data_IF_633276824244
#
_entry.id   IF_633276824244
#
_cell.length_a   1.000
_cell.length_b   1.000
_cell.length_c   1.000
_cell.angle_alpha   90.00
_cell.angle_beta   90.00
_cell.angle_gamma   90.00
#
_symmetry.space_group_name_H-M   'P 1'
#
loop_
_entity.id
_entity.type
_entity.pdbx_description
1 polymer ?
#
# COMPACT_ATOMS: atom_id res chain seq x y z
N UNK A 1 -23.90 -48.56 -23.71
CA UNK A 1 -22.72 -47.34 -24.29
C UNK A 1 -22.47 -46.60 -23.55
N UNK A 2 -21.27 -46.72 -22.82
CA UNK A 2 -20.46 -46.08 -21.77
C UNK A 2 -19.69 -44.84 -22.31
N UNK A 3 -20.16 -43.70 -22.62
CA UNK A 3 -19.50 -42.47 -23.22
C UNK A 3 -18.61 -42.00 -22.27
N UNK A 4 -17.23 -42.17 -22.75
CA UNK A 4 -16.31 -41.35 -21.58
C UNK A 4 -16.24 -40.12 -22.02
N UNK A 5 -15.90 -39.30 -20.89
CA UNK A 5 -15.42 -37.96 -20.98
C UNK A 5 -14.05 -37.79 -21.06
N UNK A 6 -13.42 -37.73 -22.05
CA UNK A 6 -11.71 -37.38 -22.25
C UNK A 6 -12.00 -36.11 -22.78
N UNK A 7 -12.46 -35.07 -22.60
CA UNK A 7 -12.23 -33.54 -22.21
C UNK A 7 -11.29 -33.20 -21.59
N UNK A 8 -10.18 -32.27 -21.64
CA UNK A 8 -9.73 -31.73 -20.11
C UNK A 8 -10.35 -30.60 -20.06
N UNK A 9 -10.42 -30.79 -18.43
CA UNK A 9 -10.95 -29.74 -17.37
C UNK A 9 -10.41 -28.24 -18.17
N UNK A 10 -10.77 -26.85 -18.56
CA UNK A 10 -10.44 -25.74 -18.81
C UNK A 10 -9.77 -25.04 -17.79
N UNK A 11 -8.70 -23.91 -18.21
CA UNK A 11 -8.07 -23.74 -17.32
C UNK A 11 -8.35 -22.01 -17.04
N UNK A 12 -8.07 -21.70 -15.74
CA UNK A 12 -9.00 -20.34 -15.45
C UNK A 12 -7.48 -19.26 -15.59
N UNK A 13 -7.37 -18.19 -15.93
CA UNK A 13 -6.34 -16.76 -16.82
C UNK A 13 -7.09 -15.86 -15.92
N UNK A 14 -6.14 -14.72 -15.91
CA UNK A 14 -6.35 -13.16 -15.66
C UNK A 14 -5.75 -12.78 -16.95
N UNK A 15 -7.15 -12.00 -17.41
CA UNK A 15 -6.81 -10.82 -19.02
C UNK A 15 -5.33 -10.30 -18.68
N UNK A 16 -5.69 -9.47 -18.18
CA UNK A 16 -4.30 -8.47 -17.76
C UNK A 16 -3.97 -9.09 -16.59
N UNK A 17 -2.17 -9.22 -16.45
CA UNK A 17 -1.61 -9.42 -15.38
C UNK A 17 -1.29 -8.05 -14.10
N UNK A 18 -1.55 -6.90 -14.80
CA UNK A 18 -1.64 -5.58 -14.09
C UNK A 18 -2.42 -4.31 -14.40
N UNK A 19 -2.73 -3.91 -13.41
CA UNK A 19 -3.60 -2.37 -13.83
C UNK A 19 -2.91 -1.53 -12.96
N UNK A 20 -3.12 -0.03 -13.38
CA UNK A 20 -2.90 1.09 -12.16
C UNK A 20 -3.98 2.19 -12.69
N UNK A 21 -4.47 2.90 -11.82
CA UNK A 21 -5.22 4.53 -11.77
C UNK A 21 -5.13 5.00 -10.29
N UNK A 22 -5.40 6.28 -10.52
CA UNK A 22 -5.54 6.91 -9.57
C UNK A 22 -6.79 6.64 -8.31
N UNK A 23 -6.32 7.25 -7.20
CA UNK A 23 -6.82 6.97 -6.08
C UNK A 23 -8.50 7.23 -6.47
N UNK A 24 -8.84 8.72 -6.88
CA UNK A 24 -9.58 9.05 -6.80
C UNK A 24 -10.29 8.30 -8.32
N UNK A 25 -10.45 7.20 -9.13
CA UNK A 25 -10.78 6.61 -9.63
C UNK A 25 -11.55 5.51 -8.85
N UNK A 26 -12.13 5.41 -8.57
CA UNK A 26 -13.55 4.62 -7.17
C UNK A 26 -13.98 3.15 -7.41
N UNK A 27 -13.63 2.50 -8.46
CA UNK A 27 -14.22 1.46 -8.95
C UNK A 27 -13.34 0.79 -10.03
N UNK A 28 -13.10 -0.43 -10.06
CA UNK A 28 -12.11 -1.68 -10.43
C UNK A 28 -12.78 -2.91 -11.01
N UNK A 29 -12.46 -3.23 -12.45
CA UNK A 29 -12.62 -4.84 -12.76
C UNK A 29 -11.56 -5.28 -13.38
N UNK A 30 -11.48 -6.55 -12.83
CA UNK A 30 -10.30 -7.70 -13.31
C UNK A 30 -11.43 -8.63 -13.73
N UNK A 31 -11.06 -8.89 -15.01
CA UNK A 31 -11.30 -10.01 -15.41
C UNK A 31 -10.54 -11.06 -15.98
N UNK A 32 -11.46 -12.51 -15.60
CA UNK A 32 -10.80 -13.59 -16.07
C UNK A 32 -11.17 -14.69 -17.11
N UNK A 33 -10.59 -15.57 -17.77
CA UNK A 33 -11.56 -16.09 -18.89
C UNK A 33 -10.90 -17.28 -18.04
N UNK A 34 -12.09 -18.04 -19.05
CA UNK A 34 -11.67 -19.64 -19.16
C UNK A 34 -10.84 -19.98 -20.81
N UNK A 35 -9.88 -20.96 -20.42
CA UNK A 35 -9.55 -21.65 -22.23
C UNK A 35 -10.19 -22.22 -23.30
N UNK A 36 -11.23 -22.66 -22.25
CA UNK A 36 -12.82 -22.69 -23.49
C UNK A 36 -13.85 -22.75 -22.73
N UNK A 37 -15.09 -22.35 -22.38
CA UNK A 37 -16.39 -22.58 -21.84
C UNK A 37 -16.33 -23.57 -21.41
N UNK A 38 -17.38 -23.53 -20.37
CA UNK A 38 -17.75 -25.21 -19.60
C UNK A 38 -19.24 -25.17 -19.55
N UNK A 39 -20.02 -26.32 -19.78
CA UNK A 39 -21.16 -26.50 -19.38
C UNK A 39 -21.39 -26.65 -18.13
N UNK A 40 -20.83 -26.69 -17.25
CA UNK A 40 -20.88 -26.80 -15.43
C UNK A 40 -20.48 -25.78 -15.23
N UNK A 41 -20.68 -24.67 -14.32
CA UNK A 41 -20.60 -24.22 -13.08
C UNK A 41 -18.68 -24.45 -12.93
N UNK A 42 -17.81 -23.17 -12.69
CA UNK A 42 -16.63 -23.42 -12.24
C UNK A 42 -16.98 -22.26 -11.37
N UNK A 43 -16.35 -22.86 -10.22
CA UNK A 43 -15.85 -21.81 -9.01
C UNK A 43 -14.41 -21.70 -8.49
N UNK A 44 -13.58 -20.91 -8.10
CA UNK A 44 -12.59 -20.54 -7.35
C UNK A 44 -12.40 -19.22 -6.69
N UNK A 45 -11.96 -19.99 -5.73
CA UNK A 45 -11.51 -18.82 -4.24
C UNK A 45 -10.12 -17.53 -5.17
N UNK A 46 -10.59 -16.84 -4.20
CA UNK A 46 -9.57 -15.60 -4.67
C UNK A 46 -8.97 -14.57 -2.80
N UNK A 47 -8.40 -14.33 -2.59
CA UNK A 47 -8.20 -13.20 -1.57
C UNK A 47 -6.68 -12.46 -2.01
N UNK A 48 -6.48 -11.24 -1.40
CA UNK A 48 -5.33 -10.45 -1.27
C UNK A 48 -4.33 -11.07 -0.46
N UNK A 49 -3.03 -11.06 -1.10
CA UNK A 49 -1.66 -11.29 -1.06
C UNK A 49 -1.32 -10.62 -0.09
N UNK A 50 -1.05 -11.34 1.08
CA UNK A 50 -0.38 -10.46 2.45
C UNK A 50 1.43 -10.46 1.89
N UNK A 51 1.73 -11.03 0.44
CA UNK A 51 3.65 -10.89 0.50
C UNK A 51 3.11 -9.75 -1.04
N UNK A 52 3.87 -8.82 -0.67
CA UNK A 52 4.05 -7.78 -1.60
C UNK A 52 2.99 -6.65 -2.01
N UNK A 53 1.79 -7.02 -1.10
CA UNK A 53 0.45 -6.23 -1.19
C UNK A 53 1.10 -4.97 -0.21
N UNK A 54 1.37 -3.92 -0.61
CA UNK A 54 1.83 -2.20 0.34
C UNK A 54 0.55 -1.87 0.78
N UNK A 55 -0.85 -1.11 -0.27
CA UNK A 55 -1.91 -0.95 0.76
C UNK A 55 -2.56 -1.46 1.34
N UNK A 56 -3.25 -1.05 2.36
CA UNK A 56 -4.37 -1.28 3.53
C UNK A 56 -5.76 -1.62 3.00
N UNK A 57 -6.43 -2.91 3.86
CA UNK A 57 -7.65 -3.17 3.34
C UNK A 57 -8.38 -2.14 4.05
N UNK A 58 -9.64 -1.19 3.40
CA UNK A 58 -10.39 -0.47 4.46
C UNK A 58 -9.92 0.90 4.67
N UNK A 59 -8.73 1.06 4.20
CA UNK A 59 -7.66 2.16 4.13
C UNK A 59 -7.51 3.08 2.67
N UNK A 60 -7.35 2.22 2.34
CA UNK A 60 -6.70 2.42 0.61
C UNK A 60 -7.04 1.36 -0.60
N UNK A 61 -8.11 0.69 0.01
CA UNK A 61 -9.02 -0.12 -0.91
C UNK A 61 -10.30 -1.13 0.06
N UNK A 62 -11.27 -1.65 -0.67
CA UNK A 62 -12.53 -2.31 -0.23
C UNK A 62 -12.40 -3.21 -1.50
N UNK A 63 -11.94 -4.61 -0.55
CA UNK A 63 -12.01 -6.04 -1.30
C UNK A 63 -12.01 -7.18 -0.64
N UNK A 64 -13.18 -7.42 0.21
CA UNK A 64 -13.19 -8.57 1.01
C UNK A 64 -12.59 -10.16 -0.36
N UNK A 65 -11.70 -11.30 0.70
CA UNK A 65 -12.09 -12.58 0.12
C UNK A 65 -13.22 -12.88 -0.11
N UNK A 66 -12.62 -13.80 -1.19
CA UNK A 66 -14.10 -14.32 -2.08
C UNK A 66 -13.55 -15.81 -2.63
N UNK A 67 -15.19 -15.92 -3.65
CA UNK A 67 -15.10 -16.61 -4.74
C UNK A 67 -15.29 -16.51 -5.57
N UNK A 68 -14.84 -16.36 -6.89
CA UNK A 68 -15.22 -16.25 -8.11
C UNK A 68 -16.30 -17.47 -8.71
N UNK A 69 -17.29 -17.10 -9.57
CA UNK A 69 -18.12 -17.96 -10.33
C UNK A 69 -18.03 -17.61 -11.83
N UNK A 70 -17.64 -18.85 -12.56
CA UNK A 70 -18.26 -18.69 -13.83
C UNK A 70 -19.60 -19.55 -14.06
N UNK A 71 -20.54 -18.85 -14.60
CA UNK A 71 -21.68 -19.69 -15.38
C UNK A 71 -21.10 -20.56 -16.53
N UNK A 72 -22.60 -21.53 -16.40
CA UNK A 72 -22.13 -22.45 -17.48
C UNK A 72 -22.40 -21.84 -18.73
N UNK A 73 -21.82 -22.35 -19.79
CA UNK A 73 -21.87 -21.79 -21.25
C UNK A 73 -21.03 -20.75 -21.71
N UNK A 74 -21.27 -20.21 -22.66
CA UNK A 74 -20.04 -18.93 -23.21
C UNK A 74 -20.57 -17.41 -22.40
N UNK A 75 -19.67 -16.48 -22.07
CA UNK A 75 -18.66 -17.15 -22.68
C UNK A 75 -17.50 -16.90 -21.94
N UNK A 76 -17.69 -18.22 -20.87
CA UNK A 76 -16.56 -18.95 -20.19
C UNK A 76 -15.98 -17.41 -19.36
N UNK A 77 -16.60 -16.22 -19.64
CA UNK A 77 -15.85 -15.21 -18.33
C UNK A 77 -16.28 -15.05 -16.91
N UNK A 78 -15.17 -14.04 -16.15
CA UNK A 78 -16.00 -13.64 -14.74
C UNK A 78 -15.15 -12.60 -14.50
N UNK A 79 -15.59 -12.17 -13.36
CA UNK A 79 -14.72 -10.36 -12.72
C UNK A 79 -13.96 -10.65 -11.26
N UNK A 80 -13.58 -9.96 -10.99
CA UNK A 80 -13.73 -9.15 -9.63
C UNK A 80 -13.84 -7.98 -9.23
N UNK A 81 -14.60 -7.14 -8.71
CA UNK A 81 -14.00 -6.13 -8.77
C UNK A 81 -13.92 -5.26 -7.00
N UNK A 82 -13.14 -4.24 -7.24
CA UNK A 82 -13.25 -3.61 -6.21
C UNK A 82 -12.93 -2.16 -6.00
N UNK A 83 -13.39 -1.43 -4.82
CA UNK A 83 -13.02 -0.20 -4.96
C UNK A 83 -11.79 0.21 -4.32
N UNK A 84 -11.57 1.21 -4.77
CA UNK A 84 -9.97 2.35 -4.47
C UNK A 84 -10.72 3.64 -3.56
N UNK A 85 -10.07 3.66 -2.73
CA UNK A 85 -10.62 4.52 -1.89
C UNK A 85 -9.92 6.07 -1.56
N UNK A 86 -10.51 7.12 -2.03
CA UNK A 86 -9.65 8.11 -2.27
C UNK A 86 -9.46 9.13 -1.07
N UNK A 87 -8.49 9.69 -1.15
CA UNK A 87 -8.26 9.70 0.76
C UNK A 87 -7.72 11.54 0.49
N UNK A 88 -7.14 12.43 1.26
CA UNK A 88 -6.21 13.79 0.84
C UNK A 88 -5.15 13.78 1.65
N UNK A 89 -4.24 12.59 1.47
CA UNK A 89 -3.06 12.13 2.40
C UNK A 89 -1.78 11.93 1.00
N UNK A 90 -0.70 12.93 0.72
CA UNK A 90 0.04 12.75 0.25
C UNK A 90 0.91 11.45 0.43
N UNK A 91 0.93 9.99 -0.36
CA UNK A 91 1.58 8.74 0.35
C UNK A 91 2.21 8.27 -1.15
N UNK A 92 2.63 7.42 -0.63
CA UNK A 92 3.86 6.72 -2.09
C UNK A 92 2.70 6.06 -3.19
N UNK A 93 2.86 5.69 -4.37
CA UNK A 93 1.99 4.52 -5.05
C UNK A 93 1.76 3.21 -4.32
N UNK A 94 1.00 2.63 -4.52
CA UNK A 94 0.83 1.34 -3.30
C UNK A 94 0.50 0.66 -4.30
N UNK A 95 0.68 -0.94 -4.12
CA UNK A 95 0.35 -2.17 -4.88
C UNK A 95 -0.79 -2.80 -3.64
N UNK A 96 -1.85 -3.37 -4.52
CA UNK A 96 -2.89 -4.34 -4.33
C UNK A 96 -2.30 -5.72 -5.00
N UNK A 97 -2.58 -6.53 -4.64
CA UNK A 97 -2.01 -8.08 -5.45
C UNK A 97 -3.25 -8.89 -4.70
N UNK A 98 -3.45 -9.27 -5.73
CA UNK A 98 -4.91 -10.54 -5.76
C UNK A 98 -4.26 -12.01 -6.32
N UNK A 99 -5.03 -12.77 -6.01
CA UNK A 99 -4.28 -14.66 -6.13
C UNK A 99 -5.76 -15.20 -6.06
N UNK A 100 -5.78 -16.03 -7.33
CA UNK A 100 -6.23 -17.01 -7.38
C UNK A 100 -5.46 -17.89 -6.26
N UNK A 101 -6.64 -18.99 -5.47
CA UNK A 101 -6.33 -20.22 -4.92
C UNK A 101 -6.84 -21.28 -4.36
N UNK A 102 -6.28 -22.43 -4.15
CA UNK A 102 -6.86 -23.63 -3.98
C UNK A 102 -7.18 -24.70 -5.36
N UNK A 103 -7.78 -25.37 -5.44
CA UNK A 103 -8.28 -26.07 -6.46
C UNK A 103 -9.66 -25.68 -7.04
N UNK A 104 -9.93 -25.42 -8.11
CA UNK A 104 -10.65 -24.98 -8.51
C UNK A 104 -11.74 -25.69 -8.51
N UNK A 105 -13.52 -25.44 -8.98
CA UNK A 105 -14.54 -27.16 -9.27
C UNK A 105 -14.54 -27.13 -10.92
N UNK A 106 -14.26 -28.24 -10.89
CA UNK A 106 -14.17 -28.17 -12.63
C UNK A 106 -13.65 -27.37 -13.70
N UNK A 107 -12.79 -27.10 -13.39
CA UNK A 107 -11.33 -26.17 -13.91
C UNK A 107 -10.29 -26.80 -13.33
N UNK A 108 -9.13 -25.91 -13.84
CA UNK A 108 -7.58 -26.00 -13.39
C UNK A 108 -7.47 -24.58 -13.23
N UNK A 109 -6.06 -24.08 -12.43
CA UNK A 109 -5.60 -23.28 -12.48
C UNK A 109 -4.42 -22.88 -13.66
N UNK A 110 -4.52 -21.83 -14.13
CA UNK A 110 -3.50 -21.88 -15.79
C UNK A 110 -2.21 -20.91 -15.07
N UNK A 111 -1.46 -20.55 -15.89
CA UNK A 111 0.16 -20.14 -15.65
C UNK A 111 -0.19 -18.57 -14.94
N UNK A 112 -1.31 -18.10 -15.14
CA UNK A 112 -1.34 -16.35 -14.96
C UNK A 112 -2.78 -16.23 -13.95
N UNK A 113 -2.31 -16.35 -12.80
CA UNK A 113 -3.49 -16.46 -12.12
C UNK A 113 -3.50 -15.22 -11.15
N UNK A 114 -2.21 -14.46 -10.90
CA UNK A 114 -2.07 -13.07 -10.12
C UNK A 114 -2.17 -11.87 -10.74
N UNK A 115 -2.75 -10.94 -9.74
CA UNK A 115 -2.86 -9.93 -10.32
C UNK A 115 -2.56 -8.63 -9.51
N UNK A 116 -1.66 -7.40 -9.98
CA UNK A 116 -1.34 -6.46 -9.91
C UNK A 116 -2.03 -5.20 -9.72
N UNK A 117 -2.23 -4.83 -9.08
CA UNK A 117 -2.81 -3.35 -9.15
C UNK A 117 -2.18 -1.93 -8.77
N UNK A 118 -1.62 -1.06 -9.21
CA UNK A 118 -0.97 -0.23 -8.78
C UNK A 118 -1.76 1.58 -8.77
N UNK A 119 -2.32 1.58 -7.01
CA UNK A 119 -2.94 2.63 -6.78
C UNK A 119 -1.80 3.71 -6.55
N UNK A 120 -2.33 4.48 -7.68
CA UNK A 120 -1.21 5.71 -7.84
C UNK A 120 -2.47 7.07 -6.95
N UNK A 121 -1.17 7.57 -6.24
CA UNK A 121 -1.16 8.68 -5.41
C UNK A 121 -1.88 10.01 -6.27
N UNK A 122 -3.03 10.95 -6.05
CA UNK A 122 -3.24 12.36 -6.44
C UNK A 122 -2.91 13.43 -5.54
N UNK A 123 -2.65 13.38 -4.99
CA UNK A 123 -2.48 14.32 -3.33
C UNK A 123 -1.33 14.93 -3.80
N UNK A 124 -1.75 16.37 -3.66
CA UNK A 124 -0.77 17.17 -3.49
C UNK A 124 0.39 16.92 -2.26
N UNK A 125 1.07 17.11 -1.88
CA UNK A 125 2.05 17.43 -0.67
C UNK A 125 1.87 18.52 -0.41
N UNK A 126 1.56 18.94 1.19
CA UNK A 126 1.30 19.89 1.77
C UNK A 126 2.27 21.11 1.36
N UNK A 127 2.17 21.96 0.21
CA UNK A 127 3.31 22.89 0.35
C UNK A 127 3.33 23.79 1.48
N UNK A 128 4.13 23.50 2.89
CA UNK A 128 4.65 24.31 3.99
C UNK A 128 5.19 25.39 3.20
N UNK A 129 4.22 26.61 3.44
CA UNK A 129 4.87 28.12 2.71
C UNK A 129 6.48 28.03 3.59
N UNK A 130 7.49 27.65 2.82
CA UNK A 130 8.60 28.04 3.69
C UNK A 130 8.81 29.26 4.03
N UNK A 131 8.61 29.69 5.46
CA UNK A 131 8.60 30.55 6.43
C UNK A 131 10.25 30.81 6.74
N UNK A 132 10.72 30.31 6.10
CA UNK A 132 12.27 30.16 6.63
C UNK A 132 12.17 28.57 8.09
N UNK A 133 13.66 28.72 7.82
CA UNK A 133 13.82 27.45 8.95
C UNK A 133 13.53 27.53 10.04
N UNK A 134 12.21 26.88 11.26
CA UNK A 134 11.68 27.10 12.54
C UNK A 134 12.94 27.15 14.10
N UNK A 135 14.34 26.15 13.70
CA UNK A 135 15.32 26.04 14.58
C UNK A 135 16.77 26.05 13.73
N UNK A 136 17.53 26.41 14.11
CA UNK A 136 18.54 26.34 13.67
C UNK A 136 19.81 25.17 13.25
N UNK A 137 20.23 24.98 12.29
CA UNK A 137 20.77 23.81 11.67
C UNK A 137 22.36 23.76 12.19
N UNK A 138 22.33 24.85 13.00
CA UNK A 138 24.29 24.56 13.51
C UNK A 138 24.20 24.93 15.25
N UNK A 139 25.07 24.89 15.53
CA UNK A 139 25.31 25.24 17.39
C UNK A 139 25.01 26.19 17.90
N UNK A 140 25.23 27.47 16.36
CA UNK A 140 25.06 28.79 17.00
C UNK A 140 24.03 29.56 17.18
N UNK A 141 22.89 28.62 15.98
CA UNK A 141 21.65 28.83 15.72
C UNK A 141 20.84 28.13 16.88
N UNK A 142 21.19 26.82 17.10
CA UNK A 142 20.17 26.03 17.82
C UNK A 142 19.66 26.77 18.76
N UNK A 143 17.96 26.23 19.00
CA UNK A 143 17.35 26.27 19.46
C UNK A 143 17.81 26.35 20.95
N UNK A 144 17.54 27.13 21.85
CA UNK A 144 17.51 26.55 23.24
C UNK A 144 16.58 26.46 24.02
N UNK A 145 16.06 25.14 24.86
CA UNK A 145 15.26 25.08 25.33
C UNK A 145 15.43 24.77 27.25
N UNK A 146 14.37 24.84 27.64
CA UNK A 146 14.52 24.76 29.10
C UNK A 146 14.20 23.29 29.59
N UNK A 147 15.09 22.65 30.41
CA UNK A 147 14.95 21.43 31.18
C UNK A 147 13.60 21.29 31.79
N UNK A 148 12.86 20.74 31.60
CA UNK A 148 11.11 20.40 32.11
C UNK A 148 10.27 20.76 31.10
N UNK A 149 10.78 21.49 29.73
CA UNK A 149 9.86 22.25 28.86
C UNK A 149 9.92 21.01 27.73
N UNK A 150 9.05 21.43 26.44
CA UNK A 150 9.15 20.93 25.21
C UNK A 150 8.81 21.57 24.13
N UNK A 151 9.69 21.27 23.22
CA UNK A 151 9.84 22.17 21.88
C UNK A 151 9.45 21.40 20.99
N UNK A 152 8.75 22.13 19.47
CA UNK A 152 8.07 21.41 18.54
C UNK A 152 9.22 21.63 17.41
N UNK A 153 9.56 21.29 16.51
CA UNK A 153 9.81 21.68 15.18
C UNK A 153 9.43 20.92 13.98
N UNK A 154 9.57 21.26 12.85
CA UNK A 154 9.13 20.80 11.37
C UNK A 154 10.43 20.52 10.77
N UNK A 155 11.08 19.71 10.07
CA UNK A 155 11.81 19.04 9.43
C UNK A 155 11.38 19.29 7.74
N UNK A 156 11.12 20.64 7.31
CA UNK A 156 10.83 21.26 6.18
C UNK A 156 11.46 20.85 4.57
N UNK A 157 12.68 20.72 4.59
CA UNK A 157 13.34 19.62 3.57
C UNK A 157 14.11 18.92 3.95
N UNK A 158 14.58 17.81 2.57
CA UNK A 158 15.72 16.82 2.74
C UNK A 158 17.09 17.36 3.41
N UNK A 159 17.54 17.04 4.27
CA UNK A 159 18.68 17.32 4.63
C UNK A 159 18.58 18.43 5.87
N UNK A 160 17.38 18.94 5.94
CA UNK A 160 17.29 19.86 7.51
C UNK A 160 17.53 19.30 8.70
N UNK A 161 17.84 19.64 9.56
CA UNK A 161 18.21 19.64 10.70
C UNK A 161 18.14 20.54 11.84
N UNK A 162 16.91 20.10 12.60
CA UNK A 162 16.28 21.12 13.81
C UNK A 162 17.34 20.74 15.12
N UNK A 163 18.39 21.79 15.42
CA UNK A 163 19.31 21.60 16.51
C UNK A 163 18.65 22.15 17.71
N UNK A 164 18.67 21.98 19.02
CA UNK A 164 18.10 22.04 20.50
C UNK A 164 19.31 22.13 21.13
N UNK A 165 19.90 22.80 22.25
CA UNK A 165 20.63 23.16 22.71
C UNK A 165 19.66 22.77 24.92
N UNK A 166 20.50 21.90 25.75
CA UNK A 166 19.82 22.79 26.55
C UNK A 166 21.64 22.43 27.79
N UNK A 167 20.90 23.31 28.87
CA UNK A 167 22.10 23.17 29.75
C UNK A 167 21.93 22.38 30.87
N UNK A 168 22.69 20.77 31.41
CA UNK A 168 22.22 19.68 31.99
C UNK A 168 23.26 20.46 33.29
N UNK A 169 22.57 19.78 34.43
CA UNK A 169 23.10 20.13 35.60
C UNK A 169 22.90 18.65 36.60
N UNK A 170 22.15 17.62 36.41
CA UNK A 170 21.77 17.05 36.11
C UNK A 170 21.26 15.84 35.12
N UNK A 171 21.36 14.16 35.17
CA UNK A 171 20.74 13.51 33.81
C UNK A 171 19.43 13.61 34.09
N UNK A 172 19.20 13.47 32.98
CA UNK A 172 17.61 13.76 32.53
C UNK A 172 17.03 12.85 31.63
N UNK A 173 16.20 12.65 31.39
CA UNK A 173 15.70 11.96 29.91
C UNK A 173 15.13 12.75 29.21
N UNK A 174 15.60 12.67 27.90
CA UNK A 174 14.87 13.25 26.51
C UNK A 174 14.07 12.26 25.82
N UNK A 175 12.87 12.64 25.34
CA UNK A 175 11.99 12.09 24.71
C UNK A 175 12.02 12.27 23.31
N UNK A 176 11.85 12.29 22.59
CA UNK A 176 11.70 12.67 21.09
C UNK A 176 10.07 11.84 20.58
N UNK A 177 9.83 12.83 19.74
CA UNK A 177 8.10 12.25 19.25
C UNK A 177 7.98 12.41 17.72
N UNK A 178 8.16 11.66 16.66
CA UNK A 178 7.96 12.07 15.44
C UNK A 178 6.42 11.86 15.31
N UNK A 179 5.44 12.75 14.20
CA UNK A 179 4.70 12.88 13.43
C UNK A 179 4.40 13.21 12.34
N UNK A 180 3.43 11.97 11.40
CA UNK A 180 3.07 11.82 10.24
C UNK A 180 4.45 10.31 10.09
N UNK A 181 4.47 10.20 8.06
CA UNK A 181 4.70 9.18 8.08
C UNK A 181 6.68 9.36 7.71
N UNK A 182 7.48 10.70 7.78
CA UNK A 182 8.87 10.97 8.07
C UNK A 182 9.34 9.95 9.05
N UNK A 183 10.70 9.50 8.75
CA UNK A 183 11.28 9.00 9.44
C UNK A 183 12.31 9.97 9.96
N UNK A 184 12.21 10.54 11.59
CA UNK A 184 12.84 11.30 11.88
C UNK A 184 14.03 10.60 13.11
N UNK A 185 15.27 10.73 12.70
CA UNK A 185 16.07 10.37 13.27
C UNK A 185 16.44 11.67 14.37
N UNK A 186 17.18 11.29 15.42
CA UNK A 186 17.56 12.30 16.65
C UNK A 186 18.72 11.56 16.93
N UNK A 187 19.62 12.88 16.91
CA UNK A 187 20.78 12.05 18.10
C UNK A 187 20.82 13.35 19.04
N UNK A 188 21.67 12.60 20.13
CA UNK A 188 22.08 13.70 21.20
C UNK A 188 23.44 13.67 21.52
N UNK A 189 24.09 14.74 21.23
CA UNK A 189 25.53 15.35 20.69
C UNK A 189 25.89 16.00 22.23
N UNK A 190 27.01 15.54 22.66
CA UNK A 190 27.88 16.68 23.79
C UNK A 190 27.92 17.74 23.24
N UNK A 191 28.63 18.99 23.95
CA UNK A 191 28.93 20.25 23.68
C UNK A 191 30.54 20.74 22.60
N UNK A 192 31.01 19.42 22.09
CA UNK A 192 32.01 19.29 20.88
C UNK A 192 31.28 18.64 19.52
N UNK A 193 30.21 18.37 19.89
CA UNK A 193 28.96 17.29 18.80
C UNK A 193 29.32 16.18 18.13
N UNK A 194 30.14 15.54 19.08
CA UNK A 194 30.50 13.72 19.97
C UNK A 194 28.80 13.23 20.51
N UNK A 195 28.53 11.68 20.05
CA UNK A 195 27.66 11.31 20.46
C UNK A 195 27.97 10.66 21.89
#
# INVERSE_FOLDING_TARGET
VKINDDDNPPFIFVVNEKGSGLESDSSRTINYSLSTHSEKEISVRYRVSSYGTTSKRNKDYILEDGVMVFAPGPPGSSSINFKVIDDQIDEFDELLIINLIGEPSNATLGSSTRYTYTIIDNDERPTIEFNGDDHGNDFISATKIKVGSSSSGIIELGGDVDLFRFDLKYPITVLTKSFGETDVYAELLDNAGQL
#
